data_IF_247868317557
#
_entry.id   IF_247868317557
#
_cell.length_a   1.000
_cell.length_b   1.000
_cell.length_c   1.000
_cell.angle_alpha   90.00
_cell.angle_beta   90.00
_cell.angle_gamma   90.00
#
_symmetry.space_group_name_H-M   'P 1'
#
loop_
_entity.id
_entity.type
_entity.pdbx_description
1 polymer ?
#
# COMPACT_ATOMS: atom_id res chain seq x y z
N UNK A 1 5.79 5.18 -12.56
CA UNK A 1 4.77 3.83 -11.90
C UNK A 1 4.96 4.21 -10.59
N UNK A 2 5.79 3.77 -9.97
CA UNK A 2 5.71 3.61 -8.38
C UNK A 2 5.36 4.73 -7.53
N UNK A 3 5.71 6.18 -7.78
CA UNK A 3 5.17 7.30 -7.64
C UNK A 3 3.94 7.21 -7.35
N UNK A 4 3.00 6.47 -8.32
CA UNK A 4 1.52 6.80 -8.48
C UNK A 4 1.12 6.22 -7.71
N UNK A 5 1.62 5.04 -7.14
CA UNK A 5 1.01 4.12 -6.14
C UNK A 5 1.42 4.31 -4.51
N UNK A 6 2.69 4.65 -4.29
CA UNK A 6 2.67 5.23 -3.82
C UNK A 6 1.91 6.45 -2.95
N UNK A 7 1.53 7.03 -4.02
CA UNK A 7 0.60 8.49 -3.79
C UNK A 7 -0.64 8.06 -3.46
N UNK A 8 -1.16 7.07 -3.96
CA UNK A 8 -3.02 6.49 -3.70
C UNK A 8 -2.54 5.93 -2.49
N UNK A 9 -1.66 5.34 -1.79
CA UNK A 9 -1.30 4.56 -0.51
C UNK A 9 -1.11 5.81 0.36
N UNK A 10 -0.67 6.73 0.45
CA UNK A 10 -0.44 7.92 1.72
C UNK A 10 -1.21 9.05 1.88
N UNK A 11 -2.05 8.49 2.71
CA UNK A 11 -2.78 9.39 3.58
C UNK A 11 -1.88 10.88 3.84
N UNK A 12 -0.85 10.29 4.79
CA UNK A 12 -0.10 11.19 5.38
C UNK A 12 1.03 11.95 4.64
N UNK A 13 1.37 12.69 4.10
CA UNK A 13 2.58 12.85 3.13
C UNK A 13 4.09 12.79 3.62
N UNK A 14 3.91 12.70 5.07
CA UNK A 14 5.44 12.52 6.01
C UNK A 14 5.39 11.12 5.64
N UNK A 15 5.04 10.30 5.19
CA UNK A 15 5.06 8.46 5.21
C UNK A 15 5.24 8.29 3.58
N UNK A 16 5.24 9.28 2.77
CA UNK A 16 5.57 8.83 1.43
C UNK A 16 6.87 8.01 0.72
N UNK A 17 8.03 9.00 1.71
CA UNK A 17 9.50 8.33 1.52
C UNK A 17 9.36 6.61 2.48
N UNK A 18 8.81 6.56 3.11
CA UNK A 18 9.12 5.02 4.35
C UNK A 18 8.02 4.07 3.11
N UNK A 19 6.75 4.40 2.66
CA UNK A 19 6.30 3.77 2.06
C UNK A 19 6.64 3.14 0.75
N UNK A 20 7.74 4.23 0.44
CA UNK A 20 8.35 4.24 -1.24
C UNK A 20 9.12 3.09 -0.99
N UNK A 21 10.11 3.09 0.27
CA UNK A 21 11.11 2.16 0.85
C UNK A 21 10.77 1.04 0.45
N UNK A 22 10.08 0.70 1.30
CA UNK A 22 9.09 -0.26 1.38
C UNK A 22 8.96 -0.92 0.05
N UNK A 23 8.10 -0.22 -0.62
CA UNK A 23 7.42 -0.71 -2.35
C UNK A 23 8.92 -1.17 -2.90
N UNK A 24 10.70 -0.51 -2.32
CA UNK A 24 11.82 -0.40 -3.46
C UNK A 24 12.04 -1.88 -2.66
N UNK A 25 12.06 -1.92 -2.00
CA UNK A 25 12.64 -3.08 -0.89
C UNK A 25 11.71 -4.50 -1.30
N UNK A 26 10.48 -4.71 -1.61
CA UNK A 26 9.54 -5.60 -2.18
C UNK A 26 10.27 -5.88 -3.42
N UNK A 27 10.27 -4.54 -4.67
CA UNK A 27 10.86 -5.17 -5.82
C UNK A 27 12.22 -5.95 -5.95
N UNK A 28 13.31 -4.78 -5.25
CA UNK A 28 14.48 -5.76 -4.37
C UNK A 28 14.78 -7.16 -4.72
N UNK A 29 13.89 -7.87 -4.21
CA UNK A 29 13.17 -9.04 -3.18
C UNK A 29 12.40 -9.56 -4.34
N UNK A 30 11.86 -9.28 -5.14
CA UNK A 30 11.32 -10.29 -6.14
C UNK A 30 9.57 -10.32 -5.56
N UNK A 31 9.58 -9.81 -4.42
CA UNK A 31 8.06 -10.05 -3.73
C UNK A 31 6.69 -9.03 -4.08
N UNK A 32 6.01 -9.94 -4.29
CA UNK A 32 4.74 -8.84 -4.56
C UNK A 32 4.28 -7.71 -4.28
N UNK A 33 3.90 -6.31 -5.04
CA UNK A 33 3.94 -5.22 -4.23
C UNK A 33 2.28 -5.43 -3.69
N UNK A 34 1.59 -6.18 -3.71
CA UNK A 34 0.04 -6.52 -3.06
C UNK A 34 -0.62 -4.82 -2.74
N UNK A 35 -0.20 -4.01 -3.79
CA UNK A 35 -1.06 -2.51 -3.73
C UNK A 35 -2.43 -2.51 -3.94
N UNK A 36 -3.11 -2.30 -2.97
CA UNK A 36 -4.90 -2.43 -3.24
C UNK A 36 -5.36 -1.30 -4.19
N UNK A 37 -4.51 -0.10 -4.28
CA UNK A 37 -5.00 0.69 -5.75
C UNK A 37 -4.84 0.33 -6.80
N UNK A 38 -3.97 -0.27 -6.96
CA UNK A 38 -3.52 -1.13 -8.23
C UNK A 38 -4.45 -2.16 -8.79
N UNK A 39 -5.37 -2.69 -7.64
CA UNK A 39 -6.79 -3.61 -8.04
C UNK A 39 -7.74 -2.63 -8.31
N UNK A 40 -7.91 -1.58 -7.31
CA UNK A 40 -8.94 -0.81 -7.58
C UNK A 40 -8.66 0.17 -9.08
N UNK A 41 -8.03 0.06 -9.30
CA UNK A 41 -7.21 0.82 -11.29
C UNK A 41 -7.82 -0.77 -11.94
N UNK A 42 -7.15 -1.75 -11.88
CA UNK A 42 -7.87 -2.95 -12.27
C UNK A 42 -9.02 -3.22 -12.81
N UNK A 43 -9.89 -3.11 -11.75
CA UNK A 43 -11.18 -2.99 -11.84
C UNK A 43 -12.17 -1.81 -12.18
N UNK A 44 -11.59 -1.20 -12.66
CA UNK A 44 -12.63 0.52 -12.38
C UNK A 44 -13.01 0.58 -11.52
N UNK A 45 -12.56 0.63 -10.53
CA UNK A 45 -13.75 0.59 -8.94
C UNK A 45 -13.20 2.01 -8.06
N UNK A 46 -13.39 3.33 -9.03
CA UNK A 46 -12.98 4.48 -8.16
C UNK A 46 -14.13 4.31 -6.84
N UNK A 47 -15.04 4.35 -6.74
CA UNK A 47 -15.89 4.29 -5.37
C UNK A 47 -15.80 3.45 -4.68
N UNK A 48 -14.96 2.08 -4.54
CA UNK A 48 -15.07 0.95 -3.41
C UNK A 48 -14.26 1.29 -2.20
N UNK A 49 -14.68 1.56 -1.07
CA UNK A 49 -13.80 1.24 0.42
C UNK A 49 -13.05 0.35 0.57
N UNK A 50 -13.49 -0.81 0.18
CA UNK A 50 -12.82 -2.29 0.71
C UNK A 50 -12.99 -3.15 -0.22
N UNK A 51 -11.59 -3.69 -1.05
CA UNK A 51 -11.18 -4.95 -2.02
C UNK A 51 -11.36 -6.14 -1.63
N UNK A 52 -12.56 -7.16 -1.90
CA UNK A 52 -12.67 -8.47 -1.08
C UNK A 52 -11.63 -9.08 -1.56
N UNK A 53 -11.66 -10.54 -1.30
CA UNK A 53 -10.96 -11.39 -1.44
C UNK A 53 -10.95 -12.26 -2.75
N UNK A 54 -11.78 -12.07 -3.18
CA UNK A 54 -12.50 -11.94 -4.83
C UNK A 54 -12.01 -10.78 -5.85
N UNK A 55 -11.84 -9.98 -5.41
CA UNK A 55 -11.09 -8.63 -6.26
C UNK A 55 -9.61 -9.45 -6.43
N UNK A 56 -9.10 -9.80 -5.07
CA UNK A 56 -7.63 -10.33 -5.20
C UNK A 56 -7.20 -11.35 -6.69
N UNK A 57 -8.76 -11.75 -7.19
CA UNK A 57 -8.12 -13.06 -8.29
C UNK A 57 -8.54 -12.40 -9.51
N UNK A 58 -8.86 -11.48 -9.58
CA UNK A 58 -8.78 -10.31 -10.95
C UNK A 58 -7.42 -10.77 -11.80
N UNK A 59 -8.35 -11.09 -12.89
CA UNK A 59 -6.68 -11.20 -14.00
C UNK A 59 -6.22 -10.58 -14.98
N UNK A 60 -5.44 -9.24 -14.51
CA UNK A 60 -5.06 -8.02 -15.52
C UNK A 60 -3.71 -8.18 -14.94
N UNK A 61 -2.88 -7.02 -16.06
CA UNK A 61 -1.49 -7.19 -16.09
C UNK A 61 -1.55 -5.76 -14.79
N UNK A 62 -2.47 -5.15 -14.33
CA UNK A 62 -2.16 -4.31 -12.79
C UNK A 62 -2.32 -4.74 -11.65
N UNK A 63 -3.00 -5.97 -11.25
CA UNK A 63 -3.07 -7.19 -10.30
C UNK A 63 -1.76 -6.91 -9.91
N UNK A 64 -1.26 -6.22 -8.65
CA UNK A 64 0.19 -6.44 -8.00
C UNK A 64 0.50 -7.90 -6.75
N UNK A 65 -1.31 -8.38 -6.82
CA UNK A 65 -1.12 -9.28 -6.30
C UNK A 65 -0.89 -10.64 -6.92
N UNK A 66 -0.91 -11.18 -8.14
CA UNK A 66 -0.34 -11.69 -8.83
C UNK A 66 0.66 -12.01 -9.93
N UNK A 67 0.71 -10.39 -10.53
CA UNK A 67 2.10 -9.87 -11.09
C UNK A 67 3.25 -9.69 -9.92
N UNK A 68 4.24 -9.76 -10.15
CA UNK A 68 5.57 -9.69 -9.72
C UNK A 68 5.73 -8.41 -10.32
N UNK A 69 6.72 -7.60 -9.83
CA UNK A 69 7.11 -5.93 -9.93
C UNK A 69 6.45 -5.30 -10.10
N UNK A 70 6.59 -4.00 -10.91
CA UNK A 70 5.55 -3.12 -11.21
C UNK A 70 4.72 -3.26 -12.51
N UNK A 71 3.53 -2.53 -12.21
CA UNK A 71 2.32 -2.97 -13.25
C UNK A 71 2.85 -2.13 -14.64
N UNK A 72 2.38 -2.43 -15.93
CA UNK A 72 2.43 -1.30 -16.92
C UNK A 72 2.93 -0.19 -16.98
N UNK A 73 1.88 0.52 -16.51
CA UNK A 73 2.04 2.05 -16.20
C UNK A 73 1.42 2.77 -14.82
N UNK A 74 1.31 4.10 -14.87
CA UNK A 74 0.91 4.26 -13.64
C UNK A 74 -0.97 4.48 -13.03
N UNK A 75 -1.28 4.02 -12.10
CA UNK A 75 -2.43 4.91 -11.64
C UNK A 75 -2.97 6.06 -11.75
N UNK A 76 -2.50 6.67 -11.48
CA UNK A 76 -2.82 8.15 -11.07
C UNK A 76 -1.92 9.08 -12.06
N UNK A 77 -1.89 10.32 -11.89
CA UNK A 77 -0.97 11.40 -12.08
C UNK A 77 -0.41 11.66 -10.85
N UNK A 78 0.96 11.13 -10.43
CA UNK A 78 1.81 11.57 -9.00
C UNK A 78 2.04 13.11 -9.31
N UNK A 79 1.68 13.56 -7.94
CA UNK A 79 2.38 15.20 -7.99
C UNK A 79 3.78 14.74 -7.79
N UNK A 80 4.61 16.34 -7.97
CA UNK A 80 5.97 16.10 -8.55
C UNK A 80 6.49 15.70 -6.45
N UNK A 81 5.84 15.79 -6.14
CA UNK A 81 6.57 15.49 -4.33
C UNK A 81 5.96 14.22 -4.42
N UNK A 82 5.60 13.84 -4.68
CA UNK A 82 5.21 11.49 -4.60
C UNK A 82 6.62 11.31 -5.96
N UNK A 83 7.11 12.06 -6.97
CA UNK A 83 7.98 11.45 -7.38
C UNK A 83 9.53 11.81 -6.33
N UNK A 84 9.37 12.92 -5.60
CA UNK A 84 10.78 13.05 -4.97
C UNK A 84 10.56 11.86 -3.91
N UNK A 85 9.48 12.04 -3.54
CA UNK A 85 9.90 10.60 -2.14
C UNK A 85 10.15 9.40 -2.99
N UNK A 86 10.01 9.14 -3.82
CA UNK A 86 10.39 7.56 -4.94
C UNK A 86 11.77 8.08 -4.87
N UNK A 87 12.36 9.07 -5.51
CA UNK A 87 13.86 9.39 -5.86
C UNK A 87 14.88 9.35 -4.45
N UNK A 88 14.03 9.64 -3.55
CA UNK A 88 14.72 9.87 -2.04
C UNK A 88 14.29 9.37 -1.24
N UNK A 89 13.56 7.20 -1.41
CA UNK A 89 13.03 6.77 -0.41
C UNK A 89 13.93 6.61 0.53
N UNK A 90 13.51 6.57 1.91
CA UNK A 90 13.65 6.39 3.12
C UNK A 90 14.64 4.99 3.42
N UNK A 91 15.96 5.25 3.26
CA UNK A 91 16.66 3.55 3.42
C UNK A 91 16.34 3.04 4.87
N UNK A 92 16.01 1.93 4.24
CA UNK A 92 15.30 0.91 5.63
C UNK A 92 15.17 -0.38 5.08
N UNK A 93 14.65 -1.52 6.17
CA UNK A 93 14.34 -3.17 6.05
C UNK A 93 13.11 -3.48 6.18
N UNK A 94 12.54 -2.28 6.03
CA UNK A 94 10.65 -2.64 6.45
C UNK A 94 10.48 -3.28 4.78
N UNK A 95 9.22 -4.21 5.22
CA UNK A 95 8.37 -4.77 4.02
C UNK A 95 7.45 -5.01 3.85
N UNK A 96 6.82 -4.61 5.16
CA UNK A 96 5.21 -4.66 5.35
C UNK A 96 5.11 -3.13 6.20
N UNK A 97 3.12 -2.56 5.52
CA UNK A 97 2.98 -1.38 6.54
C UNK A 97 1.61 -1.47 6.66
N UNK A 98 1.13 -1.41 7.60
CA UNK A 98 -0.31 -1.08 7.58
C UNK A 98 -1.06 0.50 8.35
N UNK A 99 -2.31 0.85 8.69
CA UNK A 99 -2.80 1.82 8.67
C UNK A 99 -2.47 1.30 10.43
N UNK A 100 -1.94 3.15 11.40
CA UNK A 100 -1.72 2.97 12.87
C UNK A 100 -3.52 2.82 13.67
N UNK A 101 -3.15 2.04 14.81
CA UNK A 101 -4.27 1.98 15.53
C UNK A 101 -4.95 3.18 16.57
N UNK A 102 -3.92 4.27 16.59
CA UNK A 102 -4.72 5.52 16.81
C UNK A 102 -5.40 6.01 15.72
N UNK A 103 -5.54 5.94 14.82
CA UNK A 103 -6.72 6.15 13.57
C UNK A 103 -6.16 7.59 13.40
N UNK A 104 -4.83 8.06 13.41
CA UNK A 104 -4.13 9.31 13.10
C UNK A 104 -3.97 9.34 12.25
N UNK A 105 -4.12 8.27 10.63
CA UNK A 105 -3.62 8.50 9.45
C UNK A 105 -2.33 8.12 9.21
N UNK A 106 -1.37 8.03 9.93
CA UNK A 106 0.34 7.20 9.61
C UNK A 106 -0.10 5.98 9.89
N UNK A 107 0.97 5.28 9.33
CA UNK A 107 1.28 3.99 9.22
C UNK A 107 2.47 3.39 9.88
N UNK A 108 1.95 2.09 10.60
CA UNK A 108 2.59 1.50 11.08
C UNK A 108 3.73 0.40 10.20
N UNK A 109 5.09 0.50 10.18
CA UNK A 109 6.10 -0.19 9.37
C UNK A 109 6.50 -1.71 10.37
N UNK A 110 6.49 -2.68 9.69
CA UNK A 110 7.25 -4.51 9.88
C UNK A 110 8.18 -4.46 8.98
N UNK A 111 9.41 -5.21 9.76
CA UNK A 111 10.05 -6.22 8.89
C UNK A 111 9.71 -7.59 8.46
N UNK A 112 8.63 -8.07 9.41
CA UNK A 112 8.18 -9.54 9.76
C UNK A 112 7.26 -9.53 9.42
N UNK A 113 6.46 -10.64 9.02
CA UNK A 113 4.62 -10.81 8.39
C UNK A 113 4.05 -11.38 9.81
N UNK A 114 4.48 -11.64 10.79
CA UNK A 114 3.94 -11.89 12.02
C UNK A 114 3.95 -10.39 12.55
N UNK A 115 4.94 -9.61 12.57
CA UNK A 115 4.80 -8.29 13.21
C UNK A 115 3.82 -7.38 12.83
N UNK A 116 3.34 -7.69 11.46
CA UNK A 116 2.51 -7.14 10.50
C UNK A 116 1.32 -7.35 10.42
N UNK A 117 0.69 -8.72 11.13
CA UNK A 117 -0.38 -9.02 11.58
C UNK A 117 -0.50 -8.92 13.24
N UNK A 118 0.13 -8.90 14.38
CA UNK A 118 -0.24 -7.81 15.07
C UNK A 118 -0.94 -6.49 15.24
N UNK A 119 0.33 -6.15 14.46
CA UNK A 119 -0.39 -3.97 13.99
C UNK A 119 -1.33 -4.34 13.14
N UNK A 120 -1.73 -4.90 12.33
CA UNK A 120 -3.19 -5.15 11.56
C UNK A 120 -4.19 -5.54 12.47
N UNK A 121 -3.77 -6.76 13.39
CA UNK A 121 -5.05 -6.80 14.43
C UNK A 121 -5.47 -5.61 15.44
N UNK A 122 -4.22 -4.81 15.78
CA UNK A 122 -4.54 -3.55 16.54
C UNK A 122 -5.28 -2.58 16.07
N UNK A 123 -5.32 -2.26 14.88
CA UNK A 123 -6.06 -1.38 13.60
C UNK A 123 -7.24 -2.07 13.46
N UNK A 124 -7.07 -3.34 13.46
CA UNK A 124 -8.65 -4.22 13.22
C UNK A 124 -9.92 -3.51 14.50
N UNK A 125 -8.92 -4.18 15.69
CA UNK A 125 -9.64 -4.07 17.29
C UNK A 125 -10.14 -2.86 17.32
N UNK A 126 -9.31 -1.16 17.01
CA UNK A 126 -9.61 0.16 17.00
C UNK A 126 -10.42 0.47 16.42
N UNK A 127 -11.11 -0.24 15.12
CA UNK A 127 -12.03 0.04 14.13
C UNK A 127 -13.14 -0.31 14.67
N UNK A 128 -13.41 -1.97 15.25
CA UNK A 128 -14.32 -2.66 15.91
C UNK A 128 -14.72 -1.78 17.14
N UNK A 129 -14.11 -1.30 17.67
CA UNK A 129 -14.32 -0.27 19.12
C UNK A 129 -14.69 0.99 18.70
N UNK A 130 -15.05 1.59 17.54
CA UNK A 130 -15.65 2.43 17.39
C UNK A 130 -16.57 2.19 16.50
N UNK A 131 -17.42 1.44 16.25
CA UNK A 131 -18.29 0.95 15.39
C UNK A 131 -18.24 1.50 14.26
N UNK A 132 -16.72 0.94 13.01
CA UNK A 132 -16.61 1.55 11.76
C UNK A 132 -16.49 -0.49 11.32
N UNK A 133 -17.69 -0.36 10.62
CA UNK A 133 -17.79 -1.72 10.13
C UNK A 133 -17.83 -1.50 8.86
N UNK A 134 -17.63 -0.38 7.91
CA UNK A 134 -16.96 -0.23 6.57
C UNK A 134 -16.49 1.19 6.61
#
# INVERSE_FOLDING_TARGET
TLASIVQAETVKRSDAPRIAGVYLNRLRIGMPLQADPTLKFALGLDSISRVLNADKEVASPYNTYLNNGLPPGPINMPETSMIDAVLDAEKHAFLYFCARADLSGYSDFSRTYEQHLVNARKYQRALNARGIYR
#
